data_IF_048705994134
#
_entry.id   IF_048705994134
#
_cell.length_a   1.000
_cell.length_b   1.000
_cell.length_c   1.000
_cell.angle_alpha   90.00
_cell.angle_beta   90.00
_cell.angle_gamma   90.00
#
_symmetry.space_group_name_H-M   'P 1'
#
loop_
_entity.id
_entity.type
_entity.pdbx_description
1 polymer ?
#
# COMPACT_ATOMS: atom_id res chain seq x y z
N UNK A 1 -28.51 32.04 2.40
CA UNK A 1 -28.92 30.57 3.27
C UNK A 1 -27.08 29.85 3.07
N UNK A 2 -26.40 29.68 4.56
CA UNK A 2 -25.56 28.59 4.64
C UNK A 2 -25.85 27.27 3.92
N UNK A 3 -25.76 26.54 3.38
CA UNK A 3 -26.23 25.65 2.60
C UNK A 3 -25.48 24.39 3.85
N UNK A 4 -26.72 24.06 4.85
CA UNK A 4 -26.64 22.89 5.92
C UNK A 4 -26.10 21.54 4.99
N UNK A 5 -24.92 21.11 5.58
CA UNK A 5 -24.34 19.88 5.04
C UNK A 5 -24.79 19.10 5.86
N UNK A 6 -25.95 18.12 5.41
CA UNK A 6 -26.65 17.00 6.05
C UNK A 6 -25.78 15.88 6.66
N UNK A 7 -26.12 15.65 7.81
CA UNK A 7 -25.39 14.04 8.44
C UNK A 7 -24.75 13.24 7.63
N UNK A 8 -25.93 12.87 6.40
CA UNK A 8 -25.95 11.42 5.82
C UNK A 8 -24.51 12.08 4.23
N UNK A 9 -24.29 13.34 3.86
CA UNK A 9 -23.71 13.86 2.68
C UNK A 9 -22.12 13.74 2.99
N UNK A 10 -21.54 13.53 2.44
CA UNK A 10 -20.09 13.74 1.87
C UNK A 10 -19.25 14.88 2.11
N UNK A 11 -18.73 15.01 3.80
CA UNK A 11 -18.51 16.34 4.27
C UNK A 11 -16.74 16.90 3.76
N UNK A 12 -16.29 15.68 4.18
CA UNK A 12 -14.76 15.89 3.67
C UNK A 12 -13.98 14.94 3.29
N UNK A 13 -12.87 15.25 2.01
CA UNK A 13 -12.08 13.96 1.42
C UNK A 13 -10.54 14.46 1.67
N UNK A 14 -10.05 13.97 1.75
CA UNK A 14 -8.64 13.35 2.37
C UNK A 14 -7.92 12.66 1.84
N UNK A 15 -6.34 12.77 1.21
CA UNK A 15 -5.92 12.12 0.41
C UNK A 15 -4.78 11.85 0.97
N UNK A 16 -4.40 10.52 1.05
CA UNK A 16 -2.80 10.37 1.66
C UNK A 16 -2.00 9.17 1.36
N UNK A 17 -0.73 9.42 0.86
CA UNK A 17 0.17 8.84 0.53
C UNK A 17 1.22 8.04 1.12
N UNK A 18 1.13 6.45 0.51
CA UNK A 18 1.84 5.55 1.56
C UNK A 18 1.45 5.76 3.36
N UNK A 19 0.08 5.56 3.79
CA UNK A 19 -0.03 5.08 5.06
C UNK A 19 -1.63 5.88 4.95
N UNK A 20 -2.57 5.00 6.27
CA UNK A 20 -3.38 5.52 6.34
C UNK A 20 -3.43 7.24 7.41
N UNK A 21 -4.97 7.49 8.12
CA UNK A 21 -5.17 8.75 8.04
C UNK A 21 -4.16 9.47 8.94
N UNK A 22 -3.39 8.19 10.26
CA UNK A 22 -2.35 8.31 11.23
C UNK A 22 -1.13 8.45 11.03
N UNK A 23 -0.54 8.00 9.67
CA UNK A 23 0.54 7.84 9.50
C UNK A 23 1.04 8.14 7.66
N UNK A 24 0.35 8.00 7.62
CA UNK A 24 0.47 8.25 5.79
C UNK A 24 0.65 9.72 5.50
N UNK A 25 1.49 10.11 4.18
CA UNK A 25 1.83 11.61 4.13
C UNK A 25 0.60 12.26 3.26
N UNK A 26 -0.52 13.18 4.63
CA UNK A 26 -1.16 13.91 4.07
C UNK A 26 -0.84 14.94 2.72
N UNK A 27 -1.42 14.34 2.18
CA UNK A 27 -1.50 15.42 0.34
C UNK A 27 -2.21 16.47 0.34
N UNK A 28 -3.04 16.77 0.77
CA UNK A 28 -4.25 17.75 1.29
C UNK A 28 -6.27 17.02 1.24
N UNK A 29 -6.60 18.11 1.45
CA UNK A 29 -7.93 17.96 1.53
C UNK A 29 -8.79 18.19 0.18
N UNK A 30 -9.17 17.34 -0.48
CA UNK A 30 -9.78 17.52 -1.91
C UNK A 30 -10.52 18.51 -1.74
N UNK A 31 -10.97 19.92 -2.49
CA UNK A 31 -12.39 20.28 -3.24
C UNK A 31 -13.44 18.98 -3.55
N UNK A 32 -14.68 19.00 -2.62
CA UNK A 32 -15.64 18.44 -3.28
C UNK A 32 -16.97 19.09 -3.17
N UNK A 33 -18.05 18.31 -3.98
CA UNK A 33 -19.12 18.99 -4.30
C UNK A 33 -18.81 19.70 -6.16
N UNK A 34 -18.22 18.81 -6.43
CA UNK A 34 -17.89 19.54 -8.37
C UNK A 34 -19.03 18.73 -9.00
N UNK A 35 -19.47 19.55 -9.87
CA UNK A 35 -19.80 18.47 -10.95
C UNK A 35 -19.41 17.49 -11.34
N UNK A 36 -20.43 16.40 -11.38
CA UNK A 36 -19.51 14.75 -12.23
C UNK A 36 -20.69 14.83 -12.81
N UNK A 37 -20.95 14.17 -14.58
CA UNK A 37 -21.36 14.05 -15.28
C UNK A 37 -21.95 12.30 -15.68
N UNK A 38 -20.35 11.60 -14.88
CA UNK A 38 -20.34 9.74 -14.99
C UNK A 38 -21.06 9.92 -13.40
N UNK A 39 -21.28 10.14 -12.66
CA UNK A 39 -21.79 10.01 -11.51
C UNK A 39 -23.45 10.75 -11.49
N UNK A 40 -23.74 11.50 -12.38
CA UNK A 40 -25.41 11.46 -12.44
C UNK A 40 -25.79 10.65 -13.29
N UNK A 41 -24.66 9.83 -14.37
CA UNK A 41 -25.56 9.14 -15.80
C UNK A 41 -25.64 7.87 -14.74
N UNK A 42 -25.12 7.49 -13.86
CA UNK A 42 -24.82 6.22 -13.13
C UNK A 42 -26.20 6.24 -12.46
N UNK A 43 -25.94 7.16 -11.45
CA UNK A 43 -26.81 7.24 -10.22
C UNK A 43 -27.66 8.52 -10.10
N UNK A 44 -28.30 9.05 -11.11
CA UNK A 44 -29.13 9.82 -11.67
C UNK A 44 -28.62 11.67 -10.49
N UNK A 45 -29.74 12.63 -10.93
CA UNK A 45 -29.27 13.52 -10.40
C UNK A 45 -28.81 14.01 -8.74
N UNK A 46 -29.60 13.33 -7.79
CA UNK A 46 -28.79 13.73 -6.70
C UNK A 46 -27.50 13.21 -6.48
N UNK A 47 -26.58 12.48 -7.39
CA UNK A 47 -24.99 12.11 -7.89
C UNK A 47 -24.36 13.80 -8.54
N UNK A 48 -25.23 14.66 -8.69
CA UNK A 48 -25.01 15.29 -10.05
C UNK A 48 -23.32 16.19 -9.73
N UNK A 49 -23.25 16.47 -8.23
CA UNK A 49 -22.64 17.43 -7.47
C UNK A 49 -21.19 16.38 -6.50
N UNK A 50 -20.87 15.38 -7.38
CA UNK A 50 -20.71 14.58 -6.09
C UNK A 50 -19.02 14.25 -6.44
N UNK A 51 -18.60 15.29 -7.73
CA UNK A 51 -16.75 15.40 -7.85
C UNK A 51 -16.11 15.87 -6.70
N UNK A 52 -15.14 15.42 -7.01
CA UNK A 52 -13.94 16.27 -6.72
C UNK A 52 -12.54 16.44 -7.23
N UNK A 53 -11.46 17.13 -6.35
CA UNK A 53 -10.43 17.57 -7.04
C UNK A 53 -9.49 17.79 -5.90
N UNK A 54 -8.12 17.08 -5.99
CA UNK A 54 -6.72 17.52 -5.34
C UNK A 54 -5.65 17.96 -6.19
N UNK A 55 -5.44 19.15 -6.02
CA UNK A 55 -4.01 19.45 -7.20
C UNK A 55 -3.20 19.21 -5.78
N UNK A 56 -1.99 18.89 -6.12
CA UNK A 56 -0.85 18.17 -5.35
C UNK A 56 0.39 18.82 -6.28
N UNK A 57 1.26 19.99 -5.34
CA UNK A 57 2.52 20.09 -5.90
C UNK A 57 3.39 19.38 -5.15
N UNK A 58 4.39 18.42 -5.60
CA UNK A 58 5.21 17.95 -5.44
C UNK A 58 6.36 18.96 -5.32
N UNK A 59 6.55 19.39 -3.95
CA UNK A 59 8.09 19.75 -4.14
C UNK A 59 9.08 19.13 -3.62
N UNK A 60 8.44 18.20 -2.92
CA UNK A 60 9.34 18.04 -1.19
C UNK A 60 9.77 16.19 -1.95
N UNK A 61 9.26 15.36 -2.62
CA UNK A 61 9.34 13.92 -2.72
C UNK A 61 10.01 13.56 -4.46
N UNK A 62 11.11 13.18 -4.11
CA UNK A 62 10.87 12.13 -5.44
C UNK A 62 11.14 10.86 -5.10
N UNK A 63 9.95 10.47 -6.17
CA UNK A 63 9.62 9.05 -6.71
C UNK A 63 10.53 8.39 -7.43
N UNK A 64 11.17 7.08 -6.80
CA UNK A 64 12.14 6.33 -7.44
C UNK A 64 11.38 5.48 -8.80
N UNK A 65 11.93 5.72 -9.86
CA UNK A 65 11.21 5.12 -11.33
C UNK A 65 11.06 3.89 -11.16
N UNK A 66 9.74 3.32 -11.45
CA UNK A 66 9.32 1.68 -11.17
C UNK A 66 8.89 1.41 -9.68
N UNK A 67 8.89 2.45 -8.84
CA UNK A 67 8.63 2.13 -7.40
C UNK A 67 6.75 2.12 -7.48
N UNK A 68 6.72 1.52 -6.28
CA UNK A 68 4.91 1.28 -6.16
C UNK A 68 4.75 1.83 -4.85
N UNK A 69 3.97 2.92 -4.99
CA UNK A 69 3.48 3.47 -3.87
C UNK A 69 1.46 2.90 -3.64
N UNK A 70 0.98 3.51 -3.01
CA UNK A 70 -0.14 3.87 -2.15
C UNK A 70 -1.39 4.59 -2.36
N UNK A 71 -2.27 5.09 -2.74
CA UNK A 71 -3.07 5.99 -2.17
C UNK A 71 -3.96 5.87 -1.79
N UNK A 72 -4.58 6.72 -0.35
CA UNK A 72 -5.09 6.49 0.51
C UNK A 72 -6.29 7.60 0.00
N UNK A 73 -7.71 7.34 0.06
CA UNK A 73 -8.69 8.73 -0.22
C UNK A 73 -10.01 8.02 0.68
N UNK A 74 -9.85 9.12 1.99
CA UNK A 74 -10.79 8.85 2.87
C UNK A 74 -11.57 9.88 2.75
N UNK A 75 -12.86 9.17 2.99
CA UNK A 75 -14.29 10.27 3.21
C UNK A 75 -15.02 10.48 4.31
N UNK A 76 -15.30 11.37 4.75
CA UNK A 76 -16.08 11.63 5.93
C UNK A 76 -17.77 12.08 5.33
N UNK A 77 -18.38 10.63 5.91
CA UNK A 77 -19.85 10.86 6.27
C UNK A 77 -20.17 11.17 7.59
N UNK A 78 -20.49 11.97 8.13
CA UNK A 78 -20.62 12.54 9.36
C UNK A 78 -21.10 11.31 10.56
N UNK A 79 -22.50 10.94 9.51
CA UNK A 79 -23.42 9.77 10.17
C UNK A 79 -22.56 8.18 10.66
N UNK A 80 -21.81 7.91 9.52
CA UNK A 80 -20.82 6.90 9.58
C UNK A 80 -19.32 7.23 10.24
N UNK A 81 -18.73 8.07 9.67
CA UNK A 81 -17.68 8.32 10.12
C UNK A 81 -16.93 8.01 9.05
N UNK A 82 -15.24 7.68 9.04
CA UNK A 82 -14.21 7.84 7.93
C UNK A 82 -14.55 6.69 7.26
N UNK A 83 -14.39 6.79 5.90
CA UNK A 83 -14.61 5.72 4.74
C UNK A 83 -13.15 5.68 3.87
N UNK A 84 -12.88 4.45 3.29
CA UNK A 84 -11.97 4.83 2.38
C UNK A 84 -11.35 3.86 1.31
N UNK A 85 -10.78 4.19 0.08
CA UNK A 85 -9.90 2.92 -1.21
C UNK A 85 -8.78 3.45 -0.74
N UNK A 86 -8.13 2.32 -1.04
CA UNK A 86 -7.09 2.31 -1.40
C UNK A 86 -6.40 2.08 -2.88
N UNK A 87 -5.46 2.73 -2.91
CA UNK A 87 -5.44 2.66 -4.68
C UNK A 87 -3.77 2.38 -4.99
N UNK A 88 -3.09 1.45 -5.09
CA UNK A 88 -1.98 0.83 -6.45
C UNK A 88 -1.52 2.34 -7.36
N UNK A 89 -0.15 2.72 -7.49
CA UNK A 89 -0.01 3.54 -8.27
C UNK A 89 1.75 3.05 -8.66
N UNK A 90 1.89 3.03 -9.54
CA UNK A 90 3.35 2.53 -10.45
C UNK A 90 3.87 3.83 -10.93
N UNK A 91 5.03 4.09 -10.47
CA UNK A 91 5.87 5.21 -11.04
C UNK A 91 6.61 4.52 -12.47
N UNK A 92 6.27 5.56 -13.35
CA UNK A 92 6.95 4.85 -14.57
C UNK A 92 8.74 4.85 -15.01
N UNK A 93 9.21 4.15 -15.22
CA UNK A 93 10.47 4.08 -15.77
C UNK A 93 10.78 2.75 -15.32
N UNK A 94 12.40 2.40 -15.60
CA UNK A 94 13.16 1.53 -15.10
C UNK A 94 13.84 1.55 -13.84
N UNK A 95 13.40 0.45 -12.96
CA UNK A 95 13.87 0.82 -11.46
C UNK A 95 15.18 0.43 -11.27
N UNK A 96 16.17 1.22 -10.62
CA UNK A 96 17.32 0.77 -9.86
C UNK A 96 17.45 -0.18 -9.18
N UNK A 97 16.57 -1.66 -9.74
CA UNK A 97 16.67 -2.64 -8.98
C UNK A 97 17.48 -3.16 -9.32
N UNK A 98 18.15 -4.40 -8.96
CA UNK A 98 19.74 -4.92 -9.09
C UNK A 98 18.68 -6.38 -9.66
N UNK A 99 18.16 -6.08 -10.82
CA UNK A 99 17.92 -7.55 -11.36
C UNK A 99 18.47 -8.98 -11.34
N UNK A 100 19.42 -8.90 -10.77
CA UNK A 100 20.28 -9.99 -10.27
C UNK A 100 19.74 -10.67 -9.22
N UNK A 101 19.60 -9.76 -8.45
CA UNK A 101 18.57 -10.51 -6.96
C UNK A 101 17.45 -11.20 -7.03
N UNK A 102 17.43 -12.22 -7.19
CA UNK A 102 16.02 -13.50 -6.99
C UNK A 102 15.67 -13.60 -5.27
N UNK A 103 14.43 -13.61 -5.51
CA UNK A 103 14.01 -13.84 -4.10
C UNK A 103 12.31 -14.65 -4.27
N UNK A 104 11.80 -15.01 -3.24
CA UNK A 104 10.43 -15.44 -2.79
C UNK A 104 10.55 -14.82 -1.06
N UNK A 105 9.06 -14.78 -1.73
CA UNK A 105 8.43 -13.74 -0.37
C UNK A 105 7.27 -14.77 0.22
N UNK A 106 7.54 -16.06 1.07
CA UNK A 106 6.79 -17.69 1.43
C UNK A 106 5.81 -17.12 2.50
N UNK A 107 5.87 -16.44 3.22
CA UNK A 107 4.80 -15.65 4.27
C UNK A 107 5.02 -14.13 4.86
N UNK A 108 4.05 -13.39 5.19
CA UNK A 108 3.11 -14.17 4.33
C UNK A 108 2.66 -13.86 2.82
N UNK A 109 2.25 -14.77 2.58
CA UNK A 109 1.59 -15.46 0.96
C UNK A 109 0.49 -13.80 0.74
N UNK A 110 0.88 -13.18 -0.87
CA UNK A 110 -0.16 -12.01 -1.15
C UNK A 110 -1.74 -11.93 -1.06
N UNK A 111 -1.78 -10.89 -0.36
CA UNK A 111 -3.62 -10.86 -0.21
C UNK A 111 -3.77 -12.39 0.97
N UNK A 112 -2.92 -12.76 1.73
CA UNK A 112 -2.90 -14.01 2.87
C UNK A 112 -4.12 -12.86 4.01
N UNK A 113 -4.86 -13.71 4.73
CA UNK A 113 -5.53 -12.93 5.84
C UNK A 113 -4.70 -13.83 7.00
N UNK A 114 -4.38 -12.92 7.59
CA UNK A 114 -3.97 -13.54 8.76
C UNK A 114 -5.20 -13.60 10.30
N UNK A 115 -5.12 -14.51 10.64
CA UNK A 115 -6.56 -14.40 11.66
C UNK A 115 -5.97 -13.72 12.77
N UNK A 116 -6.83 -13.16 13.83
CA UNK A 116 -7.02 -12.40 14.52
C UNK A 116 -5.88 -13.00 15.61
N UNK A 117 -6.42 -14.24 15.62
CA UNK A 117 -5.78 -15.04 17.06
C UNK A 117 -4.38 -15.15 16.83
N UNK A 118 -3.85 -15.23 15.82
CA UNK A 118 -1.88 -15.24 15.14
C UNK A 118 -1.28 -14.02 15.03
N UNK A 119 -2.12 -12.36 15.13
CA UNK A 119 -1.41 -11.22 14.88
C UNK A 119 -0.71 -10.75 15.52
N UNK A 120 -0.12 -11.61 16.83
CA UNK A 120 0.70 -11.21 18.07
C UNK A 120 2.02 -11.92 17.70
N UNK A 121 1.92 -12.79 16.48
CA UNK A 121 3.63 -13.49 15.98
C UNK A 121 3.41 -13.61 14.31
N UNK A 122 3.30 -12.66 13.65
CA UNK A 122 3.06 -12.89 12.13
C UNK A 122 4.31 -13.63 12.25
N UNK A 123 4.44 -14.38 11.32
CA UNK A 123 5.54 -14.80 10.09
C UNK A 123 5.96 -14.31 8.67
N UNK A 124 7.43 -13.91 8.74
CA UNK A 124 7.58 -13.75 7.88
C UNK A 124 8.88 -14.57 7.29
N UNK A 125 8.79 -15.34 6.08
CA UNK A 125 9.87 -15.97 5.71
C UNK A 125 9.71 -16.13 4.19
N UNK A 126 10.79 -16.79 3.81
CA UNK A 126 11.42 -16.75 2.04
C UNK A 126 12.85 -16.86 1.91
N UNK A 127 13.63 -16.51 0.84
CA UNK A 127 14.53 -16.27 0.33
C UNK A 127 15.11 -15.24 -0.28
N UNK A 128 16.22 -15.19 -0.58
CA UNK A 128 16.86 -13.99 -1.84
C UNK A 128 18.24 -14.64 -1.81
N UNK A 129 18.80 -14.17 -3.54
CA UNK A 129 19.69 -14.58 -3.77
C UNK A 129 20.63 -13.31 -4.75
N UNK A 130 21.71 -13.30 -4.89
CA UNK A 130 22.40 -12.33 -6.45
C UNK A 130 22.69 -12.78 -6.81
N UNK A 131 22.23 -13.28 -8.22
CA UNK A 131 23.29 -14.19 -9.14
C UNK A 131 24.34 -13.80 -9.07
N UNK A 132 24.70 -12.50 -9.32
CA UNK A 132 26.25 -11.81 -10.01
C UNK A 132 27.20 -12.42 -8.72
N UNK A 133 26.84 -12.71 -7.84
CA UNK A 133 27.93 -13.67 -6.53
C UNK A 133 27.61 -15.35 -6.75
N UNK A 134 28.97 -15.64 -7.00
CA UNK A 134 28.53 -17.19 -7.05
C UNK A 134 29.13 -18.32 -6.27
N UNK A 135 30.13 -17.24 -5.15
CA UNK A 135 30.76 -17.83 -4.17
C UNK A 135 30.01 -17.58 -2.68
N UNK A 136 29.33 -17.13 -2.90
CA UNK A 136 28.07 -16.56 -1.75
C UNK A 136 26.28 -16.13 -1.89
N UNK A 137 25.86 -16.48 -0.97
CA UNK A 137 24.72 -15.46 -1.69
C UNK A 137 24.29 -14.29 -2.20
N UNK A 138 25.44 -13.91 -2.26
CA UNK A 138 25.62 -12.09 -2.17
C UNK A 138 24.39 -11.09 -1.93
N UNK A 139 23.70 -11.62 -0.86
CA UNK A 139 22.60 -10.64 0.33
C UNK A 139 23.51 -10.34 1.49
N UNK A 140 23.86 -9.04 1.55
CA UNK A 140 23.84 -8.41 3.07
C UNK A 140 23.23 -8.41 3.89
N UNK A 141 21.97 -7.62 3.71
CA UNK A 141 20.56 -8.09 4.75
C UNK A 141 19.29 -7.45 3.82
N UNK A 142 18.51 -7.79 4.39
CA UNK A 142 16.77 -7.69 4.03
C UNK A 142 16.77 -5.80 5.03
N UNK A 143 15.81 -5.32 4.99
CA UNK A 143 15.12 -4.26 5.11
C UNK A 143 13.74 -4.45 5.53
N UNK A 144 13.07 -4.34 6.62
CA UNK A 144 11.42 -4.86 6.40
C UNK A 144 10.59 -3.99 6.99
N UNK A 145 10.19 -3.48 6.71
CA UNK A 145 8.55 -1.94 6.66
C UNK A 145 7.04 -1.77 6.58
N UNK A 146 6.66 -1.87 7.93
CA UNK A 146 5.44 -2.10 8.13
C UNK A 146 4.34 -0.87 7.37
N UNK A 147 3.30 -1.06 6.50
CA UNK A 147 2.66 -0.31 6.04
C UNK A 147 3.24 0.90 5.43
N UNK A 148 4.41 1.29 5.19
CA UNK A 148 4.93 2.30 4.27
C UNK A 148 6.54 2.33 4.44
N UNK A 149 7.18 2.55 2.89
CA UNK A 149 8.53 2.82 2.73
C UNK A 149 9.30 3.02 3.89
N UNK A 150 10.72 2.42 3.52
CA UNK A 150 11.58 3.05 4.51
C UNK A 150 11.90 4.48 4.55
N UNK A 151 11.81 4.48 5.67
CA UNK A 151 12.16 6.22 6.21
C UNK A 151 10.65 7.21 6.47
N UNK A 152 9.92 5.49 6.07
CA UNK A 152 8.30 6.73 6.44
C UNK A 152 7.47 5.61 7.72
N UNK A 153 7.71 4.44 7.19
CA UNK A 153 7.19 2.54 7.74
C UNK A 153 7.62 2.42 9.22
N UNK A 154 7.04 1.64 9.63
CA UNK A 154 7.77 0.86 11.23
C UNK A 154 8.75 0.37 10.26
N UNK A 155 9.93 0.42 10.90
CA UNK A 155 11.07 -0.82 10.91
C UNK A 155 10.87 -2.35 11.57
N UNK A 156 10.83 -3.30 11.08
CA UNK A 156 11.04 -4.50 11.88
C UNK A 156 12.00 -5.14 12.22
N UNK A 157 12.93 -4.52 12.95
CA UNK A 157 14.07 -4.94 13.24
C UNK A 157 14.12 -6.47 14.44
N UNK A 158 14.14 -7.30 13.12
CA UNK A 158 14.54 -8.74 13.42
C UNK A 158 15.01 -9.82 11.88
N UNK A 159 15.86 -9.43 11.51
CA UNK A 159 16.61 -10.70 10.30
C UNK A 159 17.25 -11.94 10.69
N UNK A 160 16.59 -13.19 10.35
CA UNK A 160 17.44 -14.15 10.45
C UNK A 160 17.78 -14.93 8.96
N UNK A 161 18.41 -14.03 8.60
CA UNK A 161 18.58 -14.42 6.83
C UNK A 161 19.90 -14.77 7.67
N UNK A 162 20.24 -16.35 6.28
CA UNK A 162 21.22 -17.29 6.70
C UNK A 162 20.32 -18.69 6.93
N UNK A 163 19.38 -18.89 6.95
CA UNK A 163 18.66 -20.03 6.98
C UNK A 163 18.67 -21.32 5.34
N UNK A 164 19.41 -22.23 6.28
CA UNK A 164 19.45 -23.31 5.05
C UNK A 164 17.67 -23.69 4.20
N UNK A 165 18.59 -23.45 2.33
CA UNK A 165 17.49 -23.62 1.65
C UNK A 165 17.83 -24.72 0.71
N UNK A 166 18.70 -25.79 0.51
CA UNK A 166 19.12 -27.35 -0.08
C UNK A 166 17.84 -26.46 -1.59
N UNK A 167 16.73 -26.39 -1.23
CA UNK A 167 15.78 -26.34 -2.75
C UNK A 167 16.04 -25.05 -3.54
N UNK A 168 16.60 -24.18 -3.07
CA UNK A 168 17.07 -22.86 -3.82
C UNK A 168 18.52 -23.03 -4.40
N UNK A 169 19.30 -24.03 -3.67
CA UNK A 169 20.72 -24.38 -3.63
C UNK A 169 20.91 -25.74 -5.15
N UNK A 170 19.57 -25.77 -4.71
CA UNK A 170 19.48 -27.17 -5.75
C UNK A 170 18.80 -26.37 -7.78
N UNK A 171 18.02 -25.42 -7.19
CA UNK A 171 17.06 -25.29 -8.22
C UNK A 171 18.00 -23.91 -9.17
N UNK A 172 19.06 -23.23 -8.53
CA UNK A 172 20.34 -23.04 -9.13
C UNK A 172 21.38 -23.34 -9.39
N UNK A 173 21.47 -24.63 -9.06
CA UNK A 173 22.82 -25.47 -9.12
C UNK A 173 24.05 -24.88 -8.90
N UNK A 174 23.80 -24.44 -7.50
CA UNK A 174 24.68 -23.72 -6.89
C UNK A 174 24.91 -23.53 -5.29
N UNK A 175 25.62 -24.57 -5.16
CA UNK A 175 25.88 -25.01 -3.39
C UNK A 175 26.05 -23.60 -2.64
N UNK A 176 26.62 -22.71 -2.96
CA UNK A 176 27.02 -21.63 -2.46
C UNK A 176 25.52 -20.54 -2.00
N UNK A 177 24.49 -20.83 -2.32
CA UNK A 177 23.14 -20.77 -2.12
C UNK A 177 22.37 -21.03 -1.36
N UNK A 178 22.94 -22.28 -0.34
CA UNK A 178 22.51 -22.99 0.87
C UNK A 178 21.87 -21.94 1.89
N UNK A 179 22.55 -21.18 2.15
CA UNK A 179 22.11 -19.80 3.44
C UNK A 179 21.27 -18.63 2.95
N UNK A 180 20.63 -19.23 1.91
CA UNK A 180 19.23 -18.08 1.40
C UNK A 180 18.71 -17.66 1.87
N UNK A 181 17.88 -17.97 3.26
CA UNK A 181 16.67 -18.40 3.56
C UNK A 181 16.72 -16.98 4.48
N UNK A 182 15.98 -16.52 5.10
CA UNK A 182 14.72 -15.68 5.84
C UNK A 182 13.80 -16.08 6.52
N UNK A 183 13.56 -16.72 8.50
CA UNK A 183 12.29 -16.39 8.99
C UNK A 183 12.63 -15.68 10.33
N UNK A 184 11.39 -15.17 10.27
CA UNK A 184 11.17 -14.31 11.85
C UNK A 184 9.88 -14.09 12.05
N UNK A 185 9.76 -13.12 13.06
CA UNK A 185 8.05 -13.13 13.49
C UNK A 185 7.91 -11.94 13.97
N UNK A 186 6.54 -10.85 13.79
CA UNK A 186 6.93 -9.58 14.58
C UNK A 186 5.68 -9.58 15.24
N UNK A 187 5.63 -8.59 15.96
CA UNK A 187 3.86 -8.32 16.74
C UNK A 187 3.28 -7.17 16.02
N UNK A 188 2.38 -8.16 14.98
CA UNK A 188 1.24 -7.00 14.72
C UNK A 188 -0.21 -7.02 15.74
N UNK A 189 -0.06 -7.11 17.07
CA UNK A 189 -0.97 -6.72 17.67
C UNK A 189 -2.18 -5.28 17.51
N UNK A 190 -1.23 -4.51 17.40
CA UNK A 190 -1.70 -3.01 17.07
C UNK A 190 -2.60 -3.04 15.98
N UNK A 191 -2.52 -3.87 14.98
CA UNK A 191 -2.78 -3.85 13.47
C UNK A 191 -5.06 -3.72 13.99
N UNK A 192 -5.46 -3.77 13.47
CA UNK A 192 -6.75 -3.21 13.56
C UNK A 192 -7.62 -4.67 12.55
N UNK A 193 -8.86 -5.60 13.33
CA UNK A 193 -9.17 -6.26 12.38
C UNK A 193 -10.02 -6.08 11.37
N UNK A 194 -9.95 -6.99 10.20
CA UNK A 194 -10.32 -6.26 8.71
C UNK A 194 -9.50 -5.24 8.27
N UNK A 195 -8.48 -4.68 8.75
CA UNK A 195 -7.26 -4.05 8.10
C UNK A 195 -6.64 -4.47 6.73
N UNK A 196 -6.08 -3.69 5.84
CA UNK A 196 -4.83 -4.03 4.62
C UNK A 196 -4.31 -3.33 5.31
N UNK A 197 -2.82 -4.13 4.95
CA UNK A 197 -2.03 -4.29 5.47
C UNK A 197 -0.45 -4.22 4.68
N UNK A 198 0.71 -3.62 4.66
CA UNK A 198 1.50 -3.72 3.20
C UNK A 198 3.21 -4.25 4.07
N UNK A 199 3.89 -5.08 3.63
CA UNK A 199 5.38 -4.95 4.29
C UNK A 199 5.94 -4.51 3.07
N UNK A 200 7.11 -3.71 3.30
CA UNK A 200 7.90 -3.19 1.79
C UNK A 200 9.56 -3.71 2.43
N UNK A 201 9.83 -4.85 2.10
CA UNK A 201 11.61 -5.58 1.39
C UNK A 201 11.97 -4.61 0.67
N UNK A 202 13.20 -4.36 1.48
CA UNK A 202 14.10 -4.08 0.65
C UNK A 202 15.83 -5.49 0.55
N UNK A 203 15.44 -5.97 -0.03
CA UNK A 203 17.07 -6.98 0.01
C UNK A 203 18.82 -6.16 -0.83
N UNK A 204 19.24 -6.36 0.15
CA UNK A 204 20.40 -5.38 -0.14
C UNK A 204 21.65 -6.76 -0.67
N UNK A 205 22.34 -6.07 -1.84
CA UNK A 205 23.56 -6.76 -2.51
C UNK A 205 25.10 -6.44 -1.31
N UNK A 206 25.56 -7.59 -1.15
CA UNK A 206 26.66 -7.03 -0.76
C UNK A 206 27.66 -5.85 -1.92
N UNK A 207 27.31 -5.63 -3.06
CA UNK A 207 27.50 -4.30 -3.90
C UNK A 207 26.98 -2.89 -3.24
N UNK A 208 26.29 -3.15 -2.50
CA UNK A 208 25.22 -2.11 -1.81
C UNK A 208 23.81 -1.59 -2.35
N UNK A 209 23.50 -2.12 -3.66
CA UNK A 209 22.46 -1.90 -4.76
C UNK A 209 21.45 -2.81 -3.69
N UNK A 210 20.34 -2.35 -4.20
CA UNK A 210 18.78 -3.06 -3.67
C UNK A 210 18.17 -3.66 -4.78
N UNK A 211 17.00 -4.86 -4.22
CA UNK A 211 15.78 -4.67 -4.32
C UNK A 211 14.49 -4.43 -3.86
N UNK A 212 13.89 -3.94 -4.51
CA UNK A 212 12.58 -3.48 -3.48
C UNK A 212 11.11 -4.90 -4.00
N UNK A 213 10.53 -4.91 -2.56
CA UNK A 213 9.33 -6.00 -3.07
C UNK A 213 8.52 -5.79 -2.39
N UNK A 214 7.01 -5.87 -2.36
CA UNK A 214 6.00 -5.57 -1.36
C UNK A 214 5.13 -6.77 -1.41
N UNK A 215 4.94 -6.88 -0.53
CA UNK A 215 3.15 -7.91 0.24
C UNK A 215 2.21 -7.34 0.84
N UNK A 216 1.09 -7.76 0.35
CA UNK A 216 -0.27 -7.25 1.07
C UNK A 216 -0.70 -8.37 1.85
N UNK A 217 -1.52 -8.20 2.73
CA UNK A 217 -2.10 -9.11 3.36
C UNK A 217 -3.30 -8.18 4.21
N UNK A 218 -3.49 -9.15 4.58
CA UNK A 218 -5.15 -8.55 5.73
C UNK A 218 -4.79 -9.35 7.02
N UNK A 219 -5.68 -8.36 8.28
CA UNK A 219 -5.89 -9.33 9.20
C UNK A 219 -7.62 -9.86 9.31
N UNK A 220 -7.73 -10.51 9.67
CA UNK A 220 -9.27 -11.51 9.64
C UNK A 220 -10.03 -10.42 10.67
N UNK A 221 -11.21 -9.94 10.30
CA UNK A 221 -12.42 -9.34 10.58
C UNK A 221 -13.30 -8.73 9.70
N UNK A 222 -14.38 -8.30 10.48
CA UNK A 222 -15.21 -7.64 9.47
C UNK A 222 -14.78 -6.71 8.88
N UNK A 223 -14.61 -6.52 7.00
CA UNK A 223 -14.22 -5.78 6.74
C UNK A 223 -15.44 -4.60 6.74
N UNK A 224 -15.68 -3.56 7.39
CA UNK A 224 -16.62 -2.62 7.50
C UNK A 224 -16.98 -2.01 6.21
N UNK A 225 -18.65 -2.72 5.41
CA UNK A 225 -19.13 -2.59 4.34
C UNK A 225 -19.01 -1.29 4.42
N UNK A 226 -18.49 -0.52 3.42
CA UNK A 226 -17.66 0.81 2.65
C UNK A 226 -19.23 1.23 2.90
N UNK A 227 -19.59 2.87 3.08
CA UNK A 227 -20.63 3.18 3.24
C UNK A 227 -20.59 4.34 2.37
N UNK A 228 -19.44 4.40 1.28
CA UNK A 228 -19.42 5.73 -0.18
C UNK A 228 -18.96 4.58 -1.24
N UNK A 229 -19.28 4.91 -2.08
CA UNK A 229 -19.00 4.72 -3.71
C UNK A 229 -17.63 5.59 -4.26
N UNK A 230 -16.27 5.11 -4.27
CA UNK A 230 -15.17 5.92 -4.66
C UNK A 230 -14.76 5.77 -5.80
N UNK A 231 -14.61 5.65 -6.84
CA UNK A 231 -13.66 4.62 -8.03
C UNK A 231 -12.90 5.32 -7.95
N UNK A 232 -11.80 4.62 -7.98
CA UNK A 232 -9.97 4.34 -8.12
C UNK A 232 -10.42 5.42 -9.35
N UNK A 233 -9.23 6.55 -8.75
CA UNK A 233 -9.07 7.87 -9.87
C UNK A 233 -7.91 7.02 -10.25
N UNK A 234 -7.69 7.33 -11.88
CA UNK A 234 -6.71 7.36 -12.23
C UNK A 234 -5.44 8.57 -12.09
N UNK A 235 -4.81 7.85 -11.36
CA UNK A 235 -3.48 9.27 -10.82
C UNK A 235 -2.24 8.59 -11.12
N UNK A 236 -1.69 9.70 -12.03
CA UNK A 236 -0.03 9.28 -12.17
C UNK A 236 0.82 10.62 -11.37
N UNK A 237 1.60 9.78 -10.81
CA UNK A 237 2.62 10.36 -10.11
C UNK A 237 4.04 11.01 -10.33
N UNK A 238 4.33 11.10 -11.27
CA UNK A 238 5.43 10.68 -12.46
C UNK A 238 5.91 12.64 -12.80
N UNK A 239 4.65 13.24 -12.38
CA UNK A 239 4.63 14.61 -12.24
C UNK A 239 4.66 15.52 -11.14
N UNK A 240 5.63 15.96 -11.55
CA UNK A 240 5.76 17.47 -10.00
C UNK A 240 4.30 18.17 -9.73
N UNK A 241 3.40 18.06 -10.73
CA UNK A 241 1.88 18.98 -10.20
C UNK A 241 1.25 17.66 -10.58
N UNK A 242 0.32 17.12 -9.80
CA UNK A 242 -0.54 16.26 -10.26
C UNK A 242 -1.95 16.77 -9.82
N UNK A 243 -3.07 16.28 -10.52
CA UNK A 243 -4.52 16.54 -9.79
C UNK A 243 -4.77 15.07 -10.38
N UNK A 244 -5.70 14.92 -9.01
CA UNK A 244 -6.14 13.73 -7.91
C UNK A 244 -8.05 14.04 -8.41
N UNK A 245 -7.93 13.65 -9.08
CA UNK A 245 -9.89 13.46 -9.75
C UNK A 245 -10.30 12.77 -9.27
N UNK A 246 -12.21 12.79 -9.18
CA UNK A 246 -13.02 11.59 -9.34
C UNK A 246 -14.17 11.92 -9.11
N UNK A 247 -15.10 11.22 -8.30
CA UNK A 247 -16.34 11.45 -7.61
C UNK A 247 -16.56 10.61 -6.47
N UNK A 248 -17.00 10.99 -5.69
CA UNK A 248 -17.58 10.02 -4.26
C UNK A 248 -18.61 10.02 -3.84
N UNK A 249 -19.67 9.32 -3.83
CA UNK A 249 -21.04 9.34 -3.29
C UNK A 249 -21.64 8.62 -1.87
N UNK A 250 -22.23 8.75 -1.04
CA UNK A 250 -22.87 8.04 -0.03
C UNK A 250 -23.66 6.97 -0.85
N UNK A 251 -23.49 5.88 -0.27
CA UNK A 251 -24.45 4.87 -1.06
C UNK A 251 -26.08 4.82 -0.63
N UNK A 252 -26.03 6.02 0.77
CA UNK A 252 -27.61 5.44 1.22
C UNK A 252 -28.87 7.15 0.07
N UNK A 253 -27.78 7.65 -0.75
CA UNK A 253 -28.37 8.32 -1.65
C UNK A 253 -28.52 7.88 -2.67
N UNK A 254 -28.26 6.42 -2.90
CA UNK A 254 -29.18 5.46 -3.83
C UNK A 254 -30.52 4.89 -3.47
N UNK A 255 -29.99 4.25 -2.19
CA UNK A 255 -31.51 3.82 -1.68
C UNK A 255 -32.76 4.78 -1.46
N UNK A 256 -32.96 5.95 -1.17
CA UNK A 256 -33.92 6.68 -1.37
C UNK A 256 -34.41 7.22 -2.46
N UNK A 257 -33.52 6.37 -3.42
CA UNK A 257 -34.14 6.38 -4.75
C UNK A 257 -35.38 5.67 -5.68
#
# INVERSE_FOLDING_TARGET
EEDKILPEDINKIEIYLDGDKNDGIFLGEAAYGLPSKEASLIYGDKAADSGYVLVWDNEEYTFEPGSTHYLYLYVLIPKYGWDYVRKKVVISGETDFDESIKLSIEDPSHNEIIKEADKSDIKISGWSVDLDYLDTTGIDRIEIYLNRPRGFGEYLPEENYGIERPDVANAFTNANYINSGYSFYFDGSKLEAGSENTLYFYFYSTSGTHFMAMVDFKIEGDQKESNAIIPVPEVNLDNQSMEISGWAINKNIIEEG
#
